data_IF_491687846372
#
_entry.id   IF_491687846372
#
_cell.length_a   1.000
_cell.length_b   1.000
_cell.length_c   1.000
_cell.angle_alpha   90.00
_cell.angle_beta   90.00
_cell.angle_gamma   90.00
#
_symmetry.space_group_name_H-M   'P 1'
#
loop_
_entity.id
_entity.type
_entity.pdbx_description
1 polymer ?
#
# COMPACT_ATOMS: atom_id res chain seq x y z
N UNK A 1 -69.11 -6.47 1.30
CA UNK A 1 -67.77 -7.34 2.61
C UNK A 1 -66.50 -7.00 1.79
N UNK A 2 -65.77 -6.07 1.94
CA UNK A 2 -64.27 -6.05 1.04
C UNK A 2 -63.08 -6.74 2.20
N UNK A 3 -62.12 -7.58 1.47
CA UNK A 3 -61.32 -8.36 2.02
C UNK A 3 -59.94 -7.36 2.06
N UNK A 4 -59.61 -6.65 2.63
CA UNK A 4 -58.09 -6.30 2.55
C UNK A 4 -57.06 -6.90 3.08
N UNK A 5 -56.04 -7.13 1.48
CA UNK A 5 -55.41 -8.27 1.79
C UNK A 5 -54.02 -7.53 2.20
N UNK A 6 -53.24 -8.14 3.56
CA UNK A 6 -52.14 -7.26 3.74
C UNK A 6 -50.73 -7.89 2.98
N UNK A 7 -50.80 -7.43 2.69
CA UNK A 7 -49.48 -7.45 1.75
C UNK A 7 -47.80 -7.51 2.60
N UNK A 8 -47.46 -8.39 3.13
CA UNK A 8 -46.13 -8.49 3.79
C UNK A 8 -44.83 -8.41 2.88
N UNK A 9 -44.42 -7.56 3.45
CA UNK A 9 -43.21 -7.03 2.73
C UNK A 9 -41.87 -7.42 3.13
N UNK A 10 -41.52 -8.30 2.49
CA UNK A 10 -40.03 -9.28 3.31
C UNK A 10 -39.27 -7.99 2.96
N UNK A 11 -38.25 -7.49 4.08
CA UNK A 11 -37.17 -6.48 3.97
C UNK A 11 -36.26 -7.93 3.78
N UNK A 12 -35.60 -7.86 2.92
CA UNK A 12 -33.99 -8.45 2.70
C UNK A 12 -33.17 -7.37 3.56
N UNK A 13 -32.86 -7.51 4.27
CA UNK A 13 -31.72 -7.71 5.22
C UNK A 13 -30.66 -7.87 4.32
N UNK A 14 -29.32 -7.28 3.59
CA UNK A 14 -28.24 -8.25 2.89
C UNK A 14 -27.23 -7.80 4.10
N UNK A 15 -27.20 -9.01 4.84
CA UNK A 15 -25.53 -8.90 5.80
C UNK A 15 -24.50 -8.57 4.69
N UNK A 16 -23.74 -7.67 4.78
CA UNK A 16 -22.37 -6.85 4.39
C UNK A 16 -21.71 -7.75 5.14
N UNK A 17 -21.16 -8.87 4.61
CA UNK A 17 -20.22 -9.87 5.14
C UNK A 17 -18.87 -8.97 5.76
N UNK A 18 -18.64 -8.15 6.90
CA UNK A 18 -16.98 -7.90 7.15
C UNK A 18 -16.13 -8.52 6.90
N UNK A 19 -15.04 -8.68 6.21
CA UNK A 19 -13.82 -9.09 5.83
C UNK A 19 -13.42 -9.58 7.17
N UNK A 20 -12.94 -10.58 7.65
CA UNK A 20 -12.51 -10.45 9.18
C UNK A 20 -10.87 -9.94 8.96
N UNK A 21 -10.57 -9.80 10.26
CA UNK A 21 -9.57 -9.16 10.59
C UNK A 21 -8.11 -10.10 10.57
N UNK A 22 -7.24 -9.89 9.28
CA UNK A 22 -6.06 -10.94 8.95
C UNK A 22 -5.66 -11.53 10.72
N UNK A 23 -5.51 -12.79 10.56
CA UNK A 23 -4.45 -13.01 12.05
C UNK A 23 -3.43 -14.00 11.45
N UNK A 24 -2.92 -13.44 10.66
CA UNK A 24 -1.79 -13.55 10.33
C UNK A 24 -1.09 -13.17 8.77
N UNK A 25 0.42 -13.56 8.16
CA UNK A 25 0.38 -13.14 6.79
C UNK A 25 -0.03 -13.38 5.99
N UNK A 26 -0.72 -12.70 4.38
CA UNK A 26 -0.90 -12.64 3.96
C UNK A 26 0.16 -13.94 2.96
N UNK A 27 -0.05 -14.60 2.04
CA UNK A 27 0.51 -15.54 0.63
C UNK A 27 1.51 -14.39 -0.22
N UNK A 28 2.68 -14.71 -0.62
CA UNK A 28 3.71 -14.30 -1.40
C UNK A 28 2.30 -13.35 -2.61
N UNK A 29 2.29 -12.13 -2.77
CA UNK A 29 1.67 -11.82 -3.83
C UNK A 29 2.61 -11.99 -5.45
N UNK A 30 1.76 -11.89 -6.12
CA UNK A 30 2.32 -11.52 -7.93
C UNK A 30 3.36 -10.65 -7.73
N UNK A 31 4.36 -10.82 -8.26
CA UNK A 31 5.46 -9.92 -8.09
C UNK A 31 5.88 -8.92 -9.32
N UNK A 32 6.46 -7.62 -9.61
CA UNK A 32 7.56 -7.24 -10.72
C UNK A 32 8.34 -6.10 -10.45
N UNK A 33 9.27 -6.15 -11.38
CA UNK A 33 10.36 -4.66 -11.07
C UNK A 33 9.96 -4.08 -11.20
N UNK A 34 10.57 -2.94 -10.19
CA UNK A 34 10.56 -1.52 -9.89
C UNK A 34 12.22 -0.77 -9.97
N UNK A 35 12.80 -0.07 -10.16
CA UNK A 35 13.49 0.68 -10.36
C UNK A 35 13.10 2.16 -9.57
N UNK A 36 14.28 2.50 -8.97
CA UNK A 36 14.10 3.87 -8.07
C UNK A 36 15.42 4.38 -8.80
N UNK A 37 15.54 5.44 -9.37
CA UNK A 37 16.71 6.43 -9.80
C UNK A 37 17.03 7.57 -9.28
N UNK A 38 17.91 7.85 -8.15
CA UNK A 38 18.48 8.75 -7.66
C UNK A 38 18.86 10.46 -8.33
N UNK A 39 18.94 11.19 -7.75
CA UNK A 39 19.29 12.52 -8.78
C UNK A 39 20.70 12.60 -9.01
N UNK A 40 21.45 11.89 -7.97
CA UNK A 40 22.81 11.03 -8.29
C UNK A 40 23.25 10.35 -9.45
N UNK A 41 22.38 9.81 -9.93
CA UNK A 41 22.19 9.13 -11.21
C UNK A 41 22.61 7.34 -10.48
N UNK A 42 22.36 7.07 -9.25
CA UNK A 42 22.57 5.64 -9.65
C UNK A 42 21.21 5.25 -8.98
N UNK A 43 20.92 3.83 -9.62
CA UNK A 43 19.73 2.91 -9.90
C UNK A 43 19.38 2.13 -8.62
N UNK A 44 18.89 1.57 -8.10
CA UNK A 44 18.70 0.71 -7.46
C UNK A 44 17.11 -0.39 -7.63
N UNK A 45 16.93 -1.08 -7.84
CA UNK A 45 16.28 -2.51 -8.22
C UNK A 45 15.54 -3.06 -6.87
N UNK A 46 14.13 -3.13 -6.99
CA UNK A 46 13.52 -3.66 -6.17
C UNK A 46 12.51 -4.75 -7.23
N UNK A 47 12.22 -6.15 -6.11
CA UNK A 47 11.06 -7.03 -6.67
C UNK A 47 9.67 -6.45 -5.96
N UNK A 48 8.58 -5.82 -6.29
CA UNK A 48 7.29 -5.74 -5.42
C UNK A 48 6.48 -6.85 -5.53
N UNK A 49 5.81 -6.68 -4.26
CA UNK A 49 4.64 -7.05 -4.75
C UNK A 49 3.11 -6.44 -4.87
N UNK A 50 2.36 -7.20 -5.72
CA UNK A 50 1.40 -5.85 -5.68
C UNK A 50 -0.39 -6.73 -5.30
N UNK A 51 -0.32 -5.97 -4.16
CA UNK A 51 -1.77 -6.62 -3.77
C UNK A 51 -3.13 -5.72 -4.55
N UNK A 52 -3.79 -6.36 -5.35
CA UNK A 52 -4.48 -5.89 -6.79
C UNK A 52 -6.39 -5.87 -5.76
N UNK A 53 -6.38 -6.76 -4.56
CA UNK A 53 -7.70 -6.56 -4.08
C UNK A 53 -7.81 -6.03 -3.05
N UNK A 54 -8.76 -5.60 -2.59
CA UNK A 54 -8.84 -4.85 -1.07
C UNK A 54 -8.47 -5.58 0.19
N UNK A 55 -8.87 -6.62 0.29
CA UNK A 55 -8.49 -7.94 1.67
C UNK A 55 -7.05 -8.06 1.29
N UNK A 56 -6.36 -7.84 -0.01
CA UNK A 56 -4.71 -7.99 0.13
C UNK A 56 -4.49 -6.33 0.54
N UNK A 57 -4.54 -5.56 0.21
CA UNK A 57 -4.44 -4.09 0.25
C UNK A 57 -4.55 -3.83 1.68
N UNK A 58 -5.86 -3.82 2.05
CA UNK A 58 -6.10 -4.03 3.51
C UNK A 58 -5.02 -4.87 4.41
N UNK A 59 -4.72 -5.99 4.20
CA UNK A 59 -3.86 -6.57 4.78
C UNK A 59 -2.08 -6.31 4.78
N UNK A 60 -1.70 -6.43 3.75
CA UNK A 60 -0.18 -5.26 3.21
C UNK A 60 0.77 -6.60 4.04
N UNK A 61 1.23 -5.71 4.69
CA UNK A 61 3.12 -6.22 5.27
C UNK A 61 2.72 -6.77 6.19
N UNK A 62 1.26 -6.81 7.07
CA UNK A 62 0.66 -7.34 8.19
C UNK A 62 1.44 -8.46 8.56
N UNK A 63 2.16 -9.05 9.84
CA UNK A 63 2.55 -9.96 10.44
C UNK A 63 3.65 -10.40 9.90
N UNK A 64 4.26 -9.81 8.79
CA UNK A 64 5.47 -10.46 7.90
C UNK A 64 6.81 -9.42 9.28
N UNK A 65 7.60 -10.42 9.75
CA UNK A 65 8.88 -10.29 10.32
C UNK A 65 9.99 -10.14 9.66
N UNK A 66 9.85 -10.21 8.35
CA UNK A 66 11.59 -9.61 7.74
C UNK A 66 10.99 -9.06 6.57
N UNK A 67 11.52 -8.20 5.50
CA UNK A 67 11.19 -7.49 4.21
C UNK A 67 12.99 -7.22 3.86
N UNK A 68 12.79 -8.38 3.13
CA UNK A 68 13.95 -8.24 2.71
C UNK A 68 14.46 -7.07 1.67
N UNK A 69 15.85 -6.28 1.97
CA UNK A 69 15.89 -5.02 1.05
C UNK A 69 16.15 -4.78 -0.21
N UNK A 70 16.17 -6.14 -0.72
CA UNK A 70 15.53 -5.98 -2.47
C UNK A 70 14.29 -6.11 -2.68
N UNK A 71 13.31 -6.07 -1.70
CA UNK A 71 11.77 -6.46 -1.75
C UNK A 71 11.23 -5.45 -1.62
N UNK A 72 9.72 -5.54 -1.73
CA UNK A 72 8.82 -4.11 -1.46
C UNK A 72 7.41 -4.66 -1.47
N UNK A 73 6.51 -3.70 -1.31
CA UNK A 73 4.97 -3.98 -1.56
C UNK A 73 4.59 -2.49 -2.16
N UNK A 74 4.26 -2.90 -3.43
CA UNK A 74 3.56 -1.76 -4.26
C UNK A 74 1.94 -1.75 -4.43
N UNK A 75 1.42 -0.29 -3.31
CA UNK A 75 0.07 -0.47 -3.63
C UNK A 75 -0.52 0.84 -4.69
N UNK A 76 -1.36 0.59 -5.13
CA UNK A 76 -1.73 1.34 -6.52
C UNK A 76 -3.21 2.12 -6.00
N UNK A 77 -3.10 2.75 -6.52
CA UNK A 77 -4.57 3.54 -6.34
C UNK A 77 -5.19 4.15 -6.96
N UNK A 78 -6.54 3.74 -7.53
CA UNK A 78 -7.48 4.02 -8.86
C UNK A 78 -7.23 5.45 -9.49
N UNK A 79 -7.00 6.37 -8.80
CA UNK A 79 -6.81 8.02 -9.00
C UNK A 79 -5.79 8.48 -7.95
N UNK A 80 -4.97 9.35 -8.61
CA UNK A 80 -4.01 10.27 -7.34
C UNK A 80 -5.37 10.92 -6.19
N UNK A 81 -4.17 10.66 -4.78
CA UNK A 81 -5.28 11.10 -3.99
C UNK A 81 -4.01 10.68 -2.90
N UNK A 82 -4.94 11.76 -1.88
CA UNK A 82 -3.87 11.72 -0.28
C UNK A 82 -3.88 10.20 0.24
N UNK A 83 -2.69 9.36 0.57
CA UNK A 83 -2.56 8.43 0.72
C UNK A 83 -2.67 8.25 2.44
N UNK A 84 -3.10 7.60 3.33
CA UNK A 84 -2.68 7.16 4.21
C UNK A 84 -2.81 5.95 4.58
N UNK A 85 -1.43 5.40 5.60
CA UNK A 85 -1.23 4.36 5.71
C UNK A 85 -1.33 4.36 7.27
N UNK A 86 -0.65 2.98 7.71
CA UNK A 86 -0.88 2.58 8.76
C UNK A 86 0.29 0.92 9.09
N UNK A 87 0.28 1.46 10.66
CA UNK A 87 1.40 -0.33 11.07
C UNK A 87 0.47 -1.11 11.95
N UNK A 88 -0.84 -0.91 11.80
CA UNK A 88 -1.65 -2.18 12.04
C UNK A 88 -0.76 -3.69 11.82
N UNK A 89 -0.37 -4.26 12.99
CA UNK A 89 -0.42 -5.60 12.91
C UNK A 89 1.11 -6.21 12.17
N UNK A 90 2.00 -4.76 11.79
CA UNK A 90 3.24 -4.60 11.33
C UNK A 90 4.22 -4.77 12.45
N UNK A 91 5.04 -6.22 12.28
CA UNK A 91 5.59 -5.73 13.90
C UNK A 91 7.44 -5.53 13.52
N UNK A 92 7.94 -5.13 12.61
CA UNK A 92 9.25 -4.62 11.92
C UNK A 92 8.90 -2.77 11.32
N UNK A 93 9.68 -2.28 11.28
CA UNK A 93 9.38 -0.66 10.59
C UNK A 93 9.46 -0.91 9.38
N UNK A 94 9.06 0.02 8.53
CA UNK A 94 9.17 0.14 7.41
C UNK A 94 9.45 1.71 6.93
N UNK A 95 9.64 1.79 5.83
CA UNK A 95 10.08 3.16 5.00
C UNK A 95 8.83 3.21 4.02
N UNK A 96 7.53 4.55 4.33
CA UNK A 96 6.66 4.38 3.38
C UNK A 96 7.08 5.42 2.08
N UNK A 97 7.32 5.04 0.88
CA UNK A 97 7.86 5.95 -0.53
C UNK A 97 6.28 6.23 -1.26
N UNK A 98 5.76 7.24 -0.62
CA UNK A 98 5.01 8.18 -1.76
C UNK A 98 5.18 8.66 -3.09
N UNK A 99 4.38 7.96 -4.02
CA UNK A 99 5.01 8.34 -5.72
C UNK A 99 3.25 9.13 -6.37
N UNK A 100 4.07 10.29 -6.96
CA UNK A 100 3.04 10.46 -8.08
C UNK A 100 2.48 10.00 -8.96
N UNK A 101 1.65 10.49 -10.05
CA UNK A 101 1.32 9.88 -11.21
C UNK A 101 2.32 9.82 -12.22
N UNK A 102 3.25 10.90 -12.17
CA UNK A 102 4.79 10.83 -12.69
C UNK A 102 5.76 10.37 -12.56
N UNK A 103 5.29 9.27 -11.72
CA UNK A 103 6.75 8.34 -11.06
C UNK A 103 7.39 9.74 -10.02
N UNK A 104 7.39 10.73 -9.64
CA UNK A 104 8.21 11.07 -8.53
C UNK A 104 8.03 10.93 -7.77
N UNK A 105 8.88 10.70 -6.48
CA UNK A 105 8.38 10.06 -4.85
C UNK A 105 8.58 12.20 -4.45
N UNK A 106 7.28 11.67 -4.11
CA UNK A 106 6.39 13.38 -3.57
C UNK A 106 6.62 13.15 -1.99
N UNK A 107 6.74 12.11 -1.66
CA UNK A 107 6.85 12.55 0.36
C UNK A 107 7.66 10.47 0.47
N UNK A 108 8.76 10.77 2.19
CA UNK A 108 8.82 9.43 2.79
C UNK A 108 8.27 9.86 3.92
N UNK A 109 7.73 8.80 4.37
CA UNK A 109 7.90 8.22 6.08
C UNK A 109 8.77 7.07 6.50
N UNK A 110 9.96 7.48 6.90
CA UNK A 110 10.77 6.76 7.40
C UNK A 110 10.51 6.02 8.30
N UNK A 111 11.42 4.82 8.98
CA UNK A 111 11.44 4.07 10.02
C UNK A 111 9.94 4.43 10.45
N UNK A 112 8.50 3.53 10.37
CA UNK A 112 7.60 3.88 10.79
C UNK A 112 7.39 2.71 12.07
N UNK A 113 7.20 3.65 13.06
CA UNK A 113 6.51 2.66 14.35
C UNK A 113 5.74 1.93 14.27
N UNK A 114 6.31 0.34 14.89
CA UNK A 114 5.80 -0.69 15.18
C UNK A 114 4.57 -0.97 14.99
N UNK A 115 3.22 -1.84 14.96
CA UNK A 115 2.26 -1.83 15.57
C UNK A 115 1.23 -0.04 15.73
N UNK A 116 2.12 0.61 15.35
CA UNK A 116 0.98 2.51 15.44
C UNK A 116 -0.03 1.96 14.87
N UNK A 117 -1.41 2.53 15.23
CA UNK A 117 -2.81 2.74 14.64
C UNK A 117 -2.73 4.60 13.93
N UNK A 118 -1.41 4.98 14.39
CA UNK A 118 -1.87 6.30 13.95
C UNK A 118 -1.71 6.45 12.30
N UNK A 119 -2.14 7.48 11.63
CA UNK A 119 -2.13 7.57 10.41
C UNK A 119 -1.00 8.31 9.67
N UNK A 120 -0.42 7.60 9.06
CA UNK A 120 0.73 8.28 7.93
C UNK A 120 0.31 8.71 6.63
N UNK A 121 0.26 9.86 6.60
CA UNK A 121 -0.28 10.49 4.91
C UNK A 121 0.74 10.59 4.34
N UNK A 122 0.70 10.62 3.09
CA UNK A 122 1.18 11.47 1.65
C UNK A 122 1.09 13.05 1.86
N UNK A 123 0.50 13.66 2.63
CA UNK A 123 0.11 14.94 2.67
C UNK A 123 -0.38 16.05 1.43
N UNK A 124 0.20 15.31 0.33
CA UNK A 124 -0.30 15.27 -1.18
C UNK A 124 -0.88 14.05 -1.74
N UNK A 125 -1.50 14.09 -3.08
CA UNK A 125 -1.93 13.60 -3.78
C UNK A 125 -0.71 12.66 -4.63
N UNK A 126 -0.77 11.26 -4.57
CA UNK A 126 -0.16 10.65 -4.54
C UNK A 126 -1.14 9.23 -5.88
N UNK A 127 -0.12 8.45 -6.90
CA UNK A 127 -0.56 7.58 -7.46
C UNK A 127 -0.37 6.00 -6.72
N UNK A 128 0.45 6.21 -5.98
CA UNK A 128 0.75 4.71 -5.36
C UNK A 128 2.04 5.20 -3.90
N UNK A 129 1.95 4.12 -3.00
CA UNK A 129 2.79 3.84 -1.81
C UNK A 129 3.74 2.65 -1.72
N UNK A 130 4.51 2.80 -1.69
CA UNK A 130 6.16 1.54 -1.95
C UNK A 130 5.99 1.56 -0.69
N UNK A 131 5.82 0.42 -0.06
CA UNK A 131 6.53 0.04 1.66
C UNK A 131 7.89 -0.98 1.27
N UNK A 132 8.87 -0.84 1.85
CA UNK A 132 9.82 -1.48 1.87
C UNK A 132 10.81 -1.04 3.51
N UNK A 133 11.82 -1.82 3.33
CA UNK A 133 12.46 -2.18 5.04
C UNK A 133 12.53 -0.80 5.64
N UNK A 134 12.24 -0.89 6.87
CA UNK A 134 12.65 0.55 7.54
C UNK A 134 13.81 1.02 7.41
N UNK A 135 14.27 2.11 7.13
CA UNK A 135 15.70 2.89 7.30
C UNK A 135 16.47 2.39 5.61
N UNK A 136 16.22 1.89 4.82
CA UNK A 136 16.64 1.04 3.56
C UNK A 136 16.63 2.42 2.77
N UNK A 137 15.74 3.66 2.73
CA UNK A 137 15.79 4.63 1.81
C UNK A 137 16.80 5.79 2.55
N UNK A 138 17.10 6.13 3.20
CA UNK A 138 18.39 6.60 4.43
C UNK A 138 19.44 5.59 3.62
N UNK A 139 19.70 4.63 3.88
CA UNK A 139 20.97 4.17 3.21
C UNK A 139 21.07 3.91 2.00
N UNK A 140 19.87 3.67 1.02
CA UNK A 140 20.30 3.64 0.13
C UNK A 140 20.77 5.04 -0.63
N UNK A 141 20.34 6.19 0.02
CA UNK A 141 19.90 7.73 -0.06
C UNK A 141 18.77 7.94 -1.42
N UNK A 142 17.61 7.42 -1.18
CA UNK A 142 16.62 7.48 -2.02
C UNK A 142 16.13 8.99 -1.35
N UNK A 143 15.49 9.75 -1.93
CA UNK A 143 15.39 11.33 -1.98
C UNK A 143 13.58 11.11 -2.47
N UNK A 144 13.20 12.17 -2.02
CA UNK A 144 12.14 13.14 -2.65
C UNK A 144 12.60 13.71 -3.81
N UNK A 145 11.82 14.12 -4.82
CA UNK A 145 11.97 14.03 -6.01
C UNK A 145 12.73 13.12 -7.01
N UNK A 146 13.48 11.63 -6.46
CA UNK A 146 14.27 10.21 -6.95
C UNK A 146 12.39 9.72 -7.85
N UNK A 147 13.25 9.30 -9.13
CA UNK A 147 12.25 8.47 -10.67
C UNK A 147 12.05 6.93 -9.92
N UNK A 148 10.87 6.69 -9.54
CA UNK A 148 10.41 5.41 -9.40
C UNK A 148 10.09 5.03 -11.40
N UNK A 149 10.54 4.02 -12.04
CA UNK A 149 10.31 3.55 -13.10
C UNK A 149 9.79 1.98 -12.82
N UNK A 150 8.48 2.01 -13.05
CA UNK A 150 7.81 0.78 -13.47
C UNK A 150 6.35 0.84 -14.40
N UNK A 151 6.01 -0.07 -14.69
CA UNK A 151 4.78 -0.35 -15.87
C UNK A 151 3.92 0.50 -15.29
N UNK A 152 3.32 0.80 -14.20
CA UNK A 152 2.43 1.48 -13.47
C UNK A 152 2.70 3.27 -14.15
N UNK A 153 3.71 3.33 -14.16
CA UNK A 153 4.60 5.50 -14.24
C UNK A 153 4.77 5.39 -15.82
N UNK A 154 4.59 4.26 -16.60
CA UNK A 154 5.11 4.80 -18.12
C UNK A 154 5.97 4.26 -18.20
N UNK A 155 7.06 3.53 -17.77
CA UNK A 155 8.34 2.85 -17.54
C UNK A 155 8.34 1.31 -17.87
N UNK A 156 8.31 1.11 -19.16
CA UNK A 156 8.08 -0.19 -19.64
C UNK A 156 9.44 -0.40 -20.78
#
# INVERSE_FOLDING_TARGET
MRVLALGLAAVFLASVARADDPTGPQPTLPTEKLTIIGDDGKSHDFTVELPVTQQQQDTGEMFRTNIPADHGMLFMWPTPQVSEMWMKNCPVPEDMVFIGADGTIKSIAEMTVPYSLKDISSGVPVLATLELQGGLTDTLGISVGDRVIAKQFGGG
#
